data_IF_908007878292
#
_entry.id   IF_908007878292
#
_cell.length_a   1.000
_cell.length_b   1.000
_cell.length_c   1.000
_cell.angle_alpha   90.00
_cell.angle_beta   90.00
_cell.angle_gamma   90.00
#
_symmetry.space_group_name_H-M   'P 1'
#
loop_
_entity.id
_entity.type
_entity.pdbx_description
1 polymer ?
2 non-polymer ?
3 non-polymer ?
4 non-polymer ?
5 water ?
#
# COMPACT_ATOMS: atom_id res chain seq x y z
N UNK A 19 9.72 -13.10 -30.81
CA UNK A 19 9.49 -12.61 -29.45
C UNK A 19 10.00 -13.59 -28.40
N UNK A 20 10.49 -13.08 -27.26
CA UNK A 20 11.08 -13.95 -26.23
C UNK A 20 10.00 -14.66 -25.42
N UNK A 21 10.37 -15.81 -24.87
CA UNK A 21 9.48 -16.69 -24.11
C UNK A 21 10.17 -17.00 -22.78
N UNK A 22 9.37 -17.18 -21.73
CA UNK A 22 9.85 -17.47 -20.38
C UNK A 22 8.90 -18.50 -19.80
N UNK A 23 9.41 -19.65 -19.33
CA UNK A 23 8.58 -20.70 -18.73
C UNK A 23 7.40 -21.10 -19.66
N UNK A 24 7.69 -21.23 -20.94
CA UNK A 24 6.68 -21.59 -21.94
C UNK A 24 5.62 -20.55 -22.23
N UNK A 25 5.86 -19.26 -21.86
CA UNK A 25 4.87 -18.19 -22.07
C UNK A 25 5.53 -16.99 -22.72
N UNK A 26 4.84 -16.34 -23.67
CA UNK A 26 5.40 -15.19 -24.38
C UNK A 26 5.62 -13.98 -23.44
N UNK A 27 6.82 -13.39 -23.49
CA UNK A 27 7.18 -12.26 -22.64
C UNK A 27 7.88 -11.26 -23.57
N UNK A 28 7.06 -10.49 -24.30
CA UNK A 28 7.47 -9.85 -25.56
C UNK A 28 7.89 -8.42 -25.35
N UNK A 29 9.12 -8.20 -24.95
CA UNK A 29 9.52 -6.85 -24.49
C UNK A 29 10.39 -6.12 -25.53
N UNK A 30 10.34 -6.56 -26.79
CA UNK A 30 11.06 -5.91 -27.87
C UNK A 30 12.55 -6.01 -27.69
N UNK A 31 13.32 -5.54 -28.66
CA UNK A 31 14.78 -5.70 -28.58
C UNK A 31 15.45 -4.82 -27.52
N UNK A 32 14.76 -3.80 -26.99
CA UNK A 32 15.37 -2.94 -25.96
C UNK A 32 15.71 -3.76 -24.71
N UNK A 33 14.90 -4.74 -24.38
CA UNK A 33 15.06 -5.51 -23.15
C UNK A 33 15.41 -6.96 -23.47
N UNK A 34 16.61 -7.42 -23.01
CA UNK A 34 17.12 -8.77 -23.32
C UNK A 34 17.53 -9.55 -22.04
N UNK A 35 17.91 -10.83 -22.17
CA UNK A 35 18.47 -11.62 -21.09
C UNK A 35 17.49 -11.70 -19.93
N UNK A 36 16.27 -12.13 -20.23
CA UNK A 36 15.22 -12.21 -19.22
C UNK A 36 15.57 -13.27 -18.18
N UNK A 37 15.19 -13.02 -16.93
CA UNK A 37 15.22 -14.05 -15.90
C UNK A 37 13.89 -14.00 -15.19
N UNK A 38 13.23 -15.15 -15.08
CA UNK A 38 11.96 -15.26 -14.38
C UNK A 38 12.19 -14.95 -12.89
N UNK A 39 11.35 -14.08 -12.29
CA UNK A 39 11.44 -13.78 -10.87
C UNK A 39 10.27 -14.45 -10.13
N UNK A 40 9.06 -14.30 -10.66
CA UNK A 40 7.91 -14.89 -10.01
C UNK A 40 6.57 -14.44 -10.55
N UNK A 41 5.55 -14.52 -9.70
CA UNK A 41 4.25 -13.96 -10.01
C UNK A 41 4.00 -12.78 -9.05
N UNK A 42 3.28 -11.79 -9.56
CA UNK A 42 2.75 -10.70 -8.76
C UNK A 42 1.25 -10.61 -8.86
N UNK A 43 0.66 -9.60 -8.21
CA UNK A 43 -0.78 -9.32 -8.29
C UNK A 43 -1.28 -9.20 -9.74
N UNK A 44 -0.38 -8.99 -10.74
CA UNK A 44 -0.77 -8.79 -12.14
C UNK A 44 -0.52 -10.02 -13.06
N UNK A 45 0.51 -10.81 -12.76
CA UNK A 45 0.91 -11.93 -13.60
C UNK A 45 2.41 -12.15 -13.54
N UNK A 46 3.04 -12.43 -14.69
CA UNK A 46 4.47 -12.80 -14.69
C UNK A 46 5.37 -11.58 -14.56
N UNK A 47 6.38 -11.69 -13.68
CA UNK A 47 7.36 -10.65 -13.49
C UNK A 47 8.75 -11.22 -13.75
N UNK A 48 9.50 -10.56 -14.63
CA UNK A 48 10.87 -10.87 -15.02
C UNK A 48 11.76 -9.69 -14.80
N UNK A 49 13.07 -9.91 -14.63
CA UNK A 49 14.05 -8.86 -14.83
C UNK A 49 14.66 -8.98 -16.21
N UNK A 50 15.21 -7.87 -16.72
CA UNK A 50 15.78 -7.85 -18.06
C UNK A 50 16.83 -6.79 -18.10
N UNK A 51 17.77 -6.93 -19.03
CA UNK A 51 18.78 -5.90 -19.26
C UNK A 51 18.22 -4.82 -20.16
N UNK A 52 18.27 -3.56 -19.72
CA UNK A 52 17.81 -2.41 -20.49
C UNK A 52 19.00 -1.98 -21.30
N UNK A 53 18.92 -2.11 -22.62
CA UNK A 53 20.08 -1.81 -23.48
C UNK A 53 20.29 -0.30 -23.71
N UNK A 54 19.29 0.54 -23.37
CA UNK A 54 19.43 1.98 -23.49
C UNK A 54 20.14 2.51 -22.23
N UNK A 55 19.53 2.35 -21.05
CA UNK A 55 20.09 2.87 -19.79
C UNK A 55 21.17 1.99 -19.18
N UNK A 56 21.37 0.77 -19.69
CA UNK A 56 22.52 -0.07 -19.36
C UNK A 56 22.45 -0.51 -17.89
N UNK A 57 21.24 -0.95 -17.47
CA UNK A 57 20.93 -1.44 -16.11
C UNK A 57 19.86 -2.55 -16.25
N UNK A 58 19.86 -3.54 -15.34
CA UNK A 58 18.74 -4.46 -15.29
C UNK A 58 17.55 -3.74 -14.67
N UNK A 59 16.34 -4.13 -15.15
CA UNK A 59 15.08 -3.52 -14.78
C UNK A 59 14.11 -4.60 -14.47
N UNK A 60 13.02 -4.25 -13.78
CA UNK A 60 11.93 -5.16 -13.55
C UNK A 60 10.84 -4.90 -14.58
N UNK A 61 10.21 -5.95 -15.09
CA UNK A 61 9.12 -5.85 -16.05
C UNK A 61 8.01 -6.74 -15.62
N UNK A 62 6.80 -6.22 -15.51
CA UNK A 62 5.63 -7.04 -15.22
C UNK A 62 4.68 -7.09 -16.44
N UNK A 63 4.19 -8.31 -16.77
CA UNK A 63 3.22 -8.56 -17.85
C UNK A 63 1.82 -8.47 -17.32
N UNK A 64 0.98 -7.66 -17.99
CA UNK A 64 -0.43 -7.52 -17.70
C UNK A 64 -1.13 -8.10 -18.94
N UNK A 65 -1.92 -9.20 -18.76
CA UNK A 65 -2.67 -9.89 -19.83
C UNK A 65 -4.17 -9.90 -19.51
N UNK A 71 -10.36 -8.38 -22.16
CA UNK A 71 -10.99 -7.99 -20.91
C UNK A 71 -9.89 -7.64 -19.91
N UNK A 72 -9.68 -6.32 -19.70
CA UNK A 72 -8.69 -5.82 -18.76
C UNK A 72 -9.35 -5.51 -17.41
N UNK A 73 -8.52 -5.14 -16.43
CA UNK A 73 -8.99 -4.83 -15.10
C UNK A 73 -8.79 -3.35 -14.87
N UNK A 74 -9.80 -2.68 -14.29
CA UNK A 74 -9.79 -1.23 -13.96
C UNK A 74 -8.57 -0.90 -13.04
N UNK A 75 -8.10 -1.89 -12.28
CA UNK A 75 -6.94 -1.74 -11.41
C UNK A 75 -5.66 -1.38 -12.21
N UNK A 76 -5.53 -1.94 -13.44
CA UNK A 76 -4.40 -1.65 -14.29
C UNK A 76 -4.43 -0.16 -14.69
N UNK A 77 -5.57 0.38 -15.11
CA UNK A 77 -5.68 1.76 -15.48
C UNK A 77 -5.41 2.67 -14.27
N UNK A 78 -6.01 2.33 -13.14
CA UNK A 78 -5.76 3.10 -11.90
C UNK A 78 -4.26 3.24 -11.57
N UNK A 79 -3.52 2.13 -11.59
CA UNK A 79 -2.08 2.03 -11.28
C UNK A 79 -1.34 2.94 -12.27
N UNK A 80 -1.59 2.73 -13.57
CA UNK A 80 -0.83 3.50 -14.56
C UNK A 80 -1.05 5.01 -14.41
N UNK A 81 -2.31 5.44 -14.33
CA UNK A 81 -2.63 6.86 -14.24
C UNK A 81 -1.94 7.50 -12.98
N UNK A 82 -2.02 6.83 -11.82
CA UNK A 82 -1.41 7.35 -10.61
C UNK A 82 0.11 7.41 -10.69
N UNK A 83 0.74 6.30 -11.04
CA UNK A 83 2.18 6.22 -11.10
C UNK A 83 2.76 7.15 -12.15
N UNK A 84 2.06 7.37 -13.26
CA UNK A 84 2.57 8.33 -14.23
C UNK A 84 2.45 9.76 -13.76
N UNK A 85 1.44 10.07 -12.91
CA UNK A 85 1.28 11.42 -12.37
C UNK A 85 2.23 11.70 -11.23
N UNK A 86 2.49 10.71 -10.40
CA UNK A 86 3.37 10.89 -9.24
C UNK A 86 4.83 10.91 -9.58
N UNK A 87 5.56 11.75 -8.88
CA UNK A 87 7.00 11.77 -8.98
C UNK A 87 7.58 11.99 -7.58
N UNK A 88 8.09 10.90 -6.96
CA UNK A 88 8.61 10.93 -5.61
C UNK A 88 9.64 9.84 -5.39
N UNK A 89 10.71 10.17 -4.65
CA UNK A 89 11.79 9.25 -4.35
C UNK A 89 11.35 7.95 -3.68
N UNK A 90 10.24 8.00 -2.85
CA UNK A 90 9.77 6.85 -2.14
C UNK A 90 8.55 6.20 -2.76
N UNK A 91 8.29 6.49 -4.06
CA UNK A 91 7.21 5.89 -4.81
C UNK A 91 7.81 5.32 -6.08
N UNK A 92 7.49 4.05 -6.40
CA UNK A 92 8.05 3.44 -7.60
C UNK A 92 7.53 4.24 -8.83
N UNK A 93 8.40 4.44 -9.79
CA UNK A 93 7.96 5.10 -11.03
C UNK A 93 7.61 4.09 -12.13
N UNK A 94 7.08 4.57 -13.22
CA UNK A 94 7.03 3.75 -14.44
C UNK A 94 8.06 4.36 -15.40
N UNK A 95 9.03 3.58 -15.80
CA UNK A 95 10.13 3.96 -16.68
C UNK A 95 9.71 3.87 -18.15
N UNK A 96 8.89 2.87 -18.46
CA UNK A 96 8.49 2.60 -19.86
C UNK A 96 7.28 1.68 -19.85
N UNK A 97 6.47 1.69 -20.94
CA UNK A 97 5.35 0.78 -21.10
C UNK A 97 5.41 0.28 -22.52
N UNK A 98 5.36 -1.06 -22.67
CA UNK A 98 5.43 -1.73 -23.97
C UNK A 98 4.06 -2.28 -24.31
N UNK A 99 3.57 -1.93 -25.52
CA UNK A 99 2.35 -2.51 -26.04
C UNK A 99 2.35 -2.35 -27.57
N UNK A 100 1.43 -3.03 -28.22
CA UNK A 100 1.29 -2.94 -29.67
C UNK A 100 0.92 -1.53 -30.10
N UNK A 101 1.24 -1.16 -31.36
CA UNK A 101 0.98 0.22 -31.80
C UNK A 101 -0.47 0.59 -32.02
N UNK A 102 -1.39 -0.38 -32.06
CA UNK A 102 -2.80 -0.15 -32.27
C UNK A 102 -3.65 -0.87 -31.26
N UNK A 103 -4.87 -0.35 -30.97
CA UNK A 103 -5.81 -1.08 -30.07
C UNK A 103 -6.13 -2.47 -30.55
N UNK A 104 -6.33 -2.64 -31.87
CA UNK A 104 -6.70 -3.94 -32.42
C UNK A 104 -5.62 -4.98 -32.14
N UNK A 105 -4.36 -4.59 -32.17
CA UNK A 105 -3.23 -5.51 -31.96
C UNK A 105 -2.84 -5.60 -30.47
N UNK A 106 -3.32 -4.70 -29.65
CA UNK A 106 -2.89 -4.65 -28.26
C UNK A 106 -3.50 -5.83 -27.53
N UNK A 107 -2.65 -6.62 -26.87
CA UNK A 107 -3.12 -7.68 -25.97
C UNK A 107 -2.38 -7.46 -24.66
N UNK A 108 -1.12 -7.79 -24.58
CA UNK A 108 -0.38 -7.66 -23.31
C UNK A 108 0.17 -6.24 -23.18
N UNK A 109 0.32 -5.79 -21.94
CA UNK A 109 0.97 -4.52 -21.64
C UNK A 109 2.09 -4.84 -20.67
N UNK A 110 3.29 -4.39 -20.96
CA UNK A 110 4.45 -4.60 -20.06
C UNK A 110 4.86 -3.30 -19.43
N UNK A 111 5.02 -3.31 -18.08
CA UNK A 111 5.35 -2.12 -17.34
C UNK A 111 6.77 -2.30 -16.85
N UNK A 112 7.62 -1.37 -17.19
CA UNK A 112 9.03 -1.44 -16.85
C UNK A 112 9.29 -0.47 -15.72
N UNK A 113 9.96 -0.97 -14.66
CA UNK A 113 10.26 -0.20 -13.47
C UNK A 113 11.69 -0.46 -13.00
N UNK A 114 12.21 0.40 -12.12
CA UNK A 114 13.50 0.14 -11.45
C UNK A 114 13.55 -1.26 -10.84
N UNK A 115 14.69 -1.94 -10.97
CA UNK A 115 14.83 -3.26 -10.38
C UNK A 115 15.23 -3.00 -8.94
N UNK A 116 14.50 -3.58 -8.01
CA UNK A 116 14.80 -3.40 -6.60
C UNK A 116 15.28 -4.78 -6.06
N UNK A 117 16.31 -4.82 -5.24
CA UNK A 117 16.91 -6.08 -4.72
C UNK A 117 15.83 -6.94 -4.08
N UNK A 118 14.91 -6.33 -3.30
CA UNK A 118 14.01 -7.11 -2.48
C UNK A 118 12.76 -6.28 -2.11
N UNK A 119 11.97 -6.78 -1.19
CA UNK A 119 10.83 -6.07 -0.62
C UNK A 119 10.79 -6.39 0.87
N UNK A 120 9.97 -5.62 1.63
CA UNK A 120 10.00 -5.80 3.07
C UNK A 120 9.39 -7.17 3.48
N UNK A 121 8.52 -7.77 2.67
CA UNK A 121 7.94 -9.10 2.99
C UNK A 121 9.08 -10.14 3.01
N UNK A 122 9.87 -10.17 1.96
CA UNK A 122 11.02 -11.10 1.84
C UNK A 122 12.03 -10.83 2.92
N UNK A 123 12.28 -9.55 3.20
CA UNK A 123 13.31 -9.18 4.16
C UNK A 123 12.89 -9.63 5.55
N UNK A 124 11.64 -9.41 5.93
CA UNK A 124 11.20 -9.83 7.25
C UNK A 124 11.11 -11.32 7.41
N UNK A 125 10.99 -12.09 6.34
CA UNK A 125 10.93 -13.55 6.49
C UNK A 125 12.34 -14.11 6.88
N UNK A 126 13.43 -13.38 6.55
CA UNK A 126 14.80 -13.86 6.73
C UNK A 126 15.71 -13.04 7.67
N UNK A 127 15.44 -11.75 7.87
CA UNK A 127 16.43 -10.85 8.45
C UNK A 127 15.88 -10.14 9.65
N UNK A 128 16.62 -10.08 10.72
CA UNK A 128 16.33 -9.23 11.85
C UNK A 128 16.72 -7.80 11.47
N UNK A 129 15.83 -6.82 11.74
CA UNK A 129 16.15 -5.43 11.48
C UNK A 129 16.75 -4.76 12.69
N UNK A 130 17.82 -3.97 12.50
CA UNK A 130 18.30 -3.11 13.59
C UNK A 130 17.28 -2.04 13.87
N UNK A 131 17.28 -1.46 15.08
CA UNK A 131 16.45 -0.27 15.33
C UNK A 131 16.71 0.84 14.28
N UNK A 132 17.95 1.00 13.84
CA UNK A 132 18.28 2.02 12.87
C UNK A 132 17.57 1.76 11.54
N UNK A 133 17.51 0.48 11.09
CA UNK A 133 16.83 0.13 9.86
C UNK A 133 15.32 0.33 10.02
N UNK A 134 14.75 -0.05 11.16
CA UNK A 134 13.30 0.15 11.40
C UNK A 134 12.96 1.65 11.29
N UNK A 135 13.77 2.46 11.91
CA UNK A 135 13.56 3.91 11.94
C UNK A 135 13.62 4.49 10.51
N UNK A 136 14.64 4.12 9.75
CA UNK A 136 14.83 4.62 8.40
C UNK A 136 13.70 4.11 7.46
N UNK A 137 13.34 2.82 7.56
CA UNK A 137 12.26 2.29 6.72
C UNK A 137 10.96 3.03 7.02
N UNK A 138 10.65 3.22 8.32
CA UNK A 138 9.40 3.88 8.71
C UNK A 138 9.40 5.33 8.20
N UNK A 139 10.54 6.00 8.35
CA UNK A 139 10.67 7.39 7.81
C UNK A 139 10.29 7.44 6.33
N UNK A 140 10.88 6.52 5.55
CA UNK A 140 10.71 6.57 4.08
C UNK A 140 9.23 6.22 3.72
N UNK A 141 8.62 5.25 4.44
CA UNK A 141 7.22 4.89 4.24
C UNK A 141 6.36 6.15 4.44
N UNK A 142 6.58 6.85 5.56
CA UNK A 142 5.74 8.01 5.87
C UNK A 142 6.04 9.18 4.92
N UNK A 143 7.26 9.32 4.49
CA UNK A 143 7.67 10.40 3.57
C UNK A 143 6.88 10.19 2.21
N UNK A 144 6.88 8.97 1.70
CA UNK A 144 6.12 8.62 0.50
C UNK A 144 4.63 8.80 0.74
N UNK A 145 4.13 8.33 1.89
CA UNK A 145 2.74 8.46 2.23
C UNK A 145 2.31 9.93 2.32
N UNK A 146 3.16 10.80 2.82
CA UNK A 146 2.84 12.24 2.87
C UNK A 146 2.51 12.75 1.46
N UNK A 147 3.32 12.35 0.49
CA UNK A 147 3.11 12.78 -0.89
C UNK A 147 1.79 12.23 -1.44
N UNK A 148 1.55 10.93 -1.26
CA UNK A 148 0.32 10.28 -1.73
C UNK A 148 -0.91 10.98 -1.13
N UNK A 149 -0.93 11.18 0.22
CA UNK A 149 -2.08 11.82 0.87
C UNK A 149 -2.19 13.29 0.45
N UNK A 150 -1.05 13.96 0.13
CA UNK A 150 -1.12 15.37 -0.29
C UNK A 150 -1.82 15.48 -1.66
N UNK A 151 -1.83 14.38 -2.44
CA UNK A 151 -2.50 14.29 -3.74
C UNK A 151 -3.96 13.87 -3.58
N UNK A 152 -4.47 13.79 -2.33
CA UNK A 152 -5.83 13.35 -1.98
C UNK A 152 -6.07 11.93 -2.38
N UNK A 153 -5.02 11.10 -2.40
CA UNK A 153 -5.09 9.69 -2.77
C UNK A 153 -4.83 8.86 -1.53
N UNK A 154 -5.51 7.74 -1.45
CA UNK A 154 -5.32 6.68 -0.48
C UNK A 154 -4.72 5.46 -1.17
N UNK A 155 -3.66 4.87 -0.63
CA UNK A 155 -3.07 3.71 -1.25
C UNK A 155 -4.01 2.49 -1.08
N UNK A 156 -4.45 2.27 0.15
CA UNK A 156 -5.44 1.28 0.57
C UNK A 156 -4.94 -0.18 0.57
N UNK A 157 -3.67 -0.45 0.26
CA UNK A 157 -3.16 -1.80 0.41
C UNK A 157 -1.69 -1.82 0.80
N UNK A 158 -1.36 -0.97 1.76
CA UNK A 158 0.00 -0.93 2.27
C UNK A 158 0.23 -2.19 3.10
N UNK A 159 1.36 -2.81 2.83
CA UNK A 159 1.78 -4.07 3.44
C UNK A 159 3.24 -4.32 3.04
N UNK A 160 3.97 -5.20 3.76
CA UNK A 160 5.38 -5.38 3.46
C UNK A 160 5.73 -5.69 1.99
N UNK A 161 4.91 -6.53 1.32
CA UNK A 161 5.21 -6.93 -0.07
C UNK A 161 5.03 -5.75 -1.06
N UNK A 162 4.37 -4.65 -0.63
CA UNK A 162 4.24 -3.45 -1.46
C UNK A 162 5.26 -2.38 -1.11
N UNK A 163 6.35 -2.76 -0.42
CA UNK A 163 7.44 -1.86 -0.05
C UNK A 163 8.71 -2.48 -0.58
N UNK A 164 9.19 -1.91 -1.62
CA UNK A 164 10.42 -2.34 -2.30
C UNK A 164 11.63 -1.70 -1.73
N UNK A 165 12.76 -2.47 -1.67
CA UNK A 165 14.05 -2.00 -1.19
C UNK A 165 15.15 -2.34 -2.13
N UNK A 166 16.03 -1.43 -2.31
CA UNK A 166 17.27 -1.66 -3.10
C UNK A 166 18.45 -2.10 -2.19
N UNK A 167 19.66 -2.30 -2.79
CA UNK A 167 20.78 -2.83 -2.00
C UNK A 167 21.25 -1.90 -0.94
N UNK A 168 20.89 -0.60 -1.02
CA UNK A 168 21.27 0.38 -0.05
C UNK A 168 20.11 0.76 0.88
N UNK A 169 19.07 -0.06 0.88
CA UNK A 169 17.90 0.15 1.73
C UNK A 169 17.06 1.43 1.41
N UNK A 170 17.16 1.97 0.21
CA UNK A 170 16.18 2.95 -0.26
C UNK A 170 14.86 2.20 -0.49
N UNK A 171 13.76 2.79 -0.04
CA UNK A 171 12.47 2.19 -0.02
C UNK A 171 11.51 2.95 -0.98
N UNK A 172 10.76 2.17 -1.73
CA UNK A 172 9.74 2.66 -2.65
C UNK A 172 8.40 1.90 -2.52
N UNK A 173 7.32 2.66 -2.38
CA UNK A 173 6.01 2.11 -2.26
C UNK A 173 5.53 1.73 -3.68
N UNK A 174 4.92 0.59 -3.81
CA UNK A 174 4.40 0.12 -5.09
C UNK A 174 2.95 -0.41 -4.95
N UNK A 175 2.36 -0.76 -6.10
CA UNK A 175 1.02 -1.30 -6.29
C UNK A 175 -0.11 -0.34 -5.89
N UNK A 176 -0.48 0.53 -6.79
CA UNK A 176 -1.58 1.45 -6.57
C UNK A 176 -2.93 0.97 -7.19
N UNK A 177 -3.04 -0.33 -7.40
CA UNK A 177 -4.22 -0.99 -7.97
C UNK A 177 -5.50 -0.87 -7.18
N UNK A 178 -5.44 -0.72 -5.81
CA UNK A 178 -6.61 -0.52 -4.98
C UNK A 178 -6.73 0.93 -4.50
N UNK A 179 -5.89 1.86 -5.00
CA UNK A 179 -5.92 3.23 -4.54
C UNK A 179 -7.22 3.94 -4.93
N UNK A 180 -7.59 4.95 -4.17
CA UNK A 180 -8.80 5.73 -4.44
C UNK A 180 -8.52 7.16 -4.08
N UNK A 181 -9.28 8.10 -4.66
CA UNK A 181 -9.34 9.46 -4.16
C UNK A 181 -10.07 9.48 -2.85
N UNK A 182 -9.54 10.17 -1.87
CA UNK A 182 -10.18 10.26 -0.55
C UNK A 182 -11.57 10.86 -0.61
N UNK A 183 -12.46 10.35 0.24
CA UNK A 183 -13.87 10.78 0.23
C UNK A 183 -14.45 10.58 1.58
N UNK A 184 -13.93 11.32 2.57
CA UNK A 184 -14.42 11.12 3.94
C UNK A 184 -15.91 11.32 4.11
N UNK A 185 -16.55 12.27 3.36
CA UNK A 185 -18.00 12.48 3.54
C UNK A 185 -18.82 11.27 3.13
N UNK A 186 -18.26 10.33 2.36
CA UNK A 186 -18.97 9.12 1.96
C UNK A 186 -18.29 7.83 2.50
N UNK A 187 -17.70 7.92 3.69
CA UNK A 187 -16.96 6.77 4.27
C UNK A 187 -17.86 5.77 5.00
N UNK A 188 -19.10 6.17 5.36
CA UNK A 188 -19.89 5.35 6.28
C UNK A 188 -20.57 4.23 5.57
N UNK A 189 -20.62 3.08 6.24
CA UNK A 189 -21.30 1.90 5.72
C UNK A 189 -21.80 1.03 6.91
N UNK A 190 -22.51 -0.05 6.62
CA UNK A 190 -23.01 -0.95 7.63
C UNK A 190 -21.94 -1.90 8.10
N UNK A 191 -22.35 -2.71 9.07
CA UNK A 191 -21.52 -3.66 9.77
C UNK A 191 -21.24 -4.85 8.87
N UNK A 192 -19.99 -5.35 8.87
CA UNK A 192 -19.61 -6.51 8.04
C UNK A 192 -19.72 -6.28 6.52
N UNK A 193 -19.35 -5.07 6.05
CA UNK A 193 -19.37 -4.76 4.63
C UNK A 193 -18.10 -5.33 4.03
N UNK A 194 -18.23 -6.02 2.88
CA UNK A 194 -17.08 -6.71 2.31
C UNK A 194 -16.02 -5.69 1.92
N UNK A 195 -14.75 -6.10 1.95
CA UNK A 195 -13.66 -5.20 1.64
C UNK A 195 -12.59 -5.93 0.86
N UNK A 196 -11.89 -5.20 -0.02
CA UNK A 196 -10.94 -5.82 -0.99
C UNK A 196 -9.48 -5.93 -0.47
N UNK A 197 -9.02 -4.95 0.29
CA UNK A 197 -7.62 -4.85 0.67
C UNK A 197 -7.16 -5.94 1.62
N UNK A 198 -5.86 -6.20 1.72
CA UNK A 198 -5.28 -7.37 2.41
C UNK A 198 -5.65 -7.42 3.89
N UNK A 199 -6.14 -8.59 4.33
CA UNK A 199 -6.87 -8.65 5.60
C UNK A 199 -6.05 -8.19 6.82
N UNK A 200 -4.80 -8.68 6.97
CA UNK A 200 -4.03 -8.44 8.20
C UNK A 200 -3.71 -6.93 8.44
N UNK A 201 -3.84 -6.14 7.40
CA UNK A 201 -3.47 -4.70 7.47
C UNK A 201 -4.70 -3.77 7.51
N UNK A 202 -5.94 -4.32 7.66
CA UNK A 202 -7.21 -3.60 7.68
C UNK A 202 -7.49 -2.99 9.03
N UNK A 203 -7.83 -1.72 9.07
CA UNK A 203 -8.17 -0.98 10.27
C UNK A 203 -9.48 -1.57 10.85
N UNK A 204 -9.65 -1.45 12.17
CA UNK A 204 -10.83 -2.09 12.78
C UNK A 204 -12.15 -1.57 12.19
N UNK A 205 -12.19 -0.27 11.85
CA UNK A 205 -13.42 0.36 11.37
C UNK A 205 -13.89 -0.24 10.05
N UNK A 206 -12.98 -0.84 9.22
CA UNK A 206 -13.44 -1.53 7.99
C UNK A 206 -14.51 -2.60 8.30
N UNK A 207 -14.34 -3.29 9.43
CA UNK A 207 -15.25 -4.36 9.83
C UNK A 207 -16.51 -3.85 10.49
N UNK A 208 -16.53 -2.57 10.86
CA UNK A 208 -17.58 -2.00 11.64
C UNK A 208 -18.45 -1.02 10.86
N UNK A 209 -17.86 0.06 10.26
CA UNK A 209 -18.67 1.10 9.64
C UNK A 209 -17.95 1.93 8.58
N UNK A 210 -16.86 1.42 7.99
CA UNK A 210 -16.04 2.23 7.10
C UNK A 210 -15.78 1.55 5.77
N UNK A 211 -15.91 2.32 4.67
CA UNK A 211 -15.55 1.92 3.29
C UNK A 211 -14.04 2.10 2.98
N UNK A 212 -13.24 2.59 3.91
CA UNK A 212 -11.81 2.85 3.65
C UNK A 212 -11.55 4.01 2.71
N UNK A 213 -12.35 5.06 2.86
CA UNK A 213 -12.23 6.26 2.04
C UNK A 213 -11.57 7.42 2.76
N UNK A 214 -10.89 7.18 3.92
CA UNK A 214 -10.20 8.26 4.63
C UNK A 214 -8.73 7.89 4.82
N UNK A 215 -7.90 8.92 4.94
CA UNK A 215 -6.43 8.78 5.08
C UNK A 215 -6.04 7.89 6.27
N UNK A 216 -6.88 7.91 7.37
CA UNK A 216 -6.63 7.09 8.58
C UNK A 216 -6.52 5.59 8.29
N UNK A 217 -7.08 5.16 7.16
CA UNK A 217 -6.99 3.75 6.73
C UNK A 217 -5.52 3.32 6.46
N UNK A 218 -4.78 4.19 5.83
CA UNK A 218 -3.42 3.93 5.48
C UNK A 218 -2.51 4.01 6.71
N UNK A 219 -2.78 4.98 7.63
CA UNK A 219 -1.98 5.06 8.85
C UNK A 219 -2.06 3.76 9.66
N UNK A 220 -3.28 3.13 9.77
CA UNK A 220 -3.41 1.86 10.46
C UNK A 220 -2.49 0.82 9.81
N UNK A 221 -2.50 0.68 8.48
CA UNK A 221 -1.62 -0.27 7.77
C UNK A 221 -0.17 0.00 8.13
N UNK A 222 0.24 1.28 8.15
CA UNK A 222 1.63 1.61 8.49
C UNK A 222 1.97 1.16 9.92
N UNK A 223 1.06 1.38 10.84
CA UNK A 223 1.18 0.90 12.21
C UNK A 223 1.40 -0.62 12.25
N UNK A 224 0.61 -1.36 11.45
CA UNK A 224 0.76 -2.82 11.41
C UNK A 224 2.17 -3.20 10.87
N UNK A 225 2.64 -2.47 9.86
CA UNK A 225 3.95 -2.68 9.30
C UNK A 225 5.04 -2.40 10.30
N UNK A 226 4.95 -1.29 11.03
CA UNK A 226 5.88 -0.98 12.09
C UNK A 226 5.97 -2.14 13.12
N UNK A 227 4.84 -2.59 13.60
CA UNK A 227 4.79 -3.70 14.58
C UNK A 227 5.49 -4.96 13.96
N UNK A 228 5.25 -5.22 12.69
CA UNK A 228 5.80 -6.37 12.01
C UNK A 228 7.34 -6.24 11.89
N UNK A 229 7.84 -5.02 11.67
CA UNK A 229 9.28 -4.79 11.66
C UNK A 229 9.93 -5.02 13.04
N UNK A 230 9.20 -4.75 14.12
CA UNK A 230 9.71 -4.90 15.47
C UNK A 230 9.89 -6.37 15.87
N UNK A 231 9.03 -7.26 15.35
CA UNK A 231 9.06 -8.66 15.76
C UNK A 231 9.23 -9.67 14.64
N UNK A 232 9.23 -9.27 13.37
CA UNK A 232 9.21 -10.16 12.21
C UNK A 232 7.97 -11.02 12.10
N UNK A 233 6.89 -10.68 12.77
CA UNK A 233 5.66 -11.47 12.70
C UNK A 233 4.52 -10.47 12.53
N UNK A 234 3.52 -10.79 11.70
CA UNK A 234 2.36 -9.86 11.62
C UNK A 234 1.67 -9.74 12.96
N UNK A 235 1.26 -8.53 13.33
CA UNK A 235 0.71 -8.29 14.65
C UNK A 235 -0.73 -8.84 14.79
N UNK A 236 -1.54 -8.79 13.69
CA UNK A 236 -2.95 -9.13 13.68
C UNK A 236 -3.24 -10.13 12.51
N UNK A 237 -2.75 -11.34 12.63
CA UNK A 237 -2.92 -12.32 11.53
C UNK A 237 -4.29 -13.01 11.55
N UNK A 238 -5.33 -12.26 11.24
CA UNK A 238 -6.67 -12.81 11.20
C UNK A 238 -6.82 -13.85 10.10
N UNK A 239 -7.61 -14.90 10.37
CA UNK A 239 -7.83 -15.95 9.37
C UNK A 239 -9.10 -15.78 8.54
N UNK A 240 -9.94 -14.81 8.87
CA UNK A 240 -11.12 -14.50 8.08
C UNK A 240 -11.67 -13.19 8.58
N UNK A 241 -12.68 -12.68 7.89
CA UNK A 241 -13.06 -11.29 7.99
C UNK A 241 -13.24 -10.79 9.42
N UNK A 242 -14.11 -11.44 10.24
CA UNK A 242 -14.42 -10.92 11.57
C UNK A 242 -13.30 -11.29 12.55
N UNK A 243 -12.58 -12.43 12.32
CA UNK A 243 -11.39 -12.82 13.15
C UNK A 243 -10.35 -11.71 13.17
N UNK A 244 -10.26 -10.93 12.10
CA UNK A 244 -9.30 -9.82 12.03
C UNK A 244 -9.60 -8.83 13.16
N UNK A 245 -10.90 -8.52 13.35
CA UNK A 245 -11.28 -7.56 14.41
C UNK A 245 -10.99 -8.11 15.83
N UNK A 246 -11.21 -9.37 16.03
CA UNK A 246 -11.00 -9.98 17.32
C UNK A 246 -9.44 -10.03 17.61
N UNK A 247 -8.55 -10.20 16.56
CA UNK A 247 -7.10 -10.05 16.82
C UNK A 247 -6.79 -8.62 17.31
N UNK A 248 -7.35 -7.64 16.67
CA UNK A 248 -7.07 -6.21 17.00
C UNK A 248 -7.51 -5.94 18.46
N UNK A 249 -8.76 -6.34 18.78
CA UNK A 249 -9.28 -6.14 20.13
C UNK A 249 -8.53 -6.94 21.18
N UNK A 250 -7.97 -8.09 20.80
CA UNK A 250 -7.17 -8.89 21.71
C UNK A 250 -5.90 -8.20 22.17
N UNK A 251 -5.42 -7.19 21.43
CA UNK A 251 -4.25 -6.38 21.84
C UNK A 251 -4.64 -5.01 22.35
N UNK A 252 -5.48 -4.26 21.61
CA UNK A 252 -5.92 -2.92 22.08
C UNK A 252 -6.85 -2.95 23.29
N UNK A 253 -7.53 -4.05 23.46
CA UNK A 253 -8.50 -4.18 24.52
C UNK A 253 -9.83 -3.61 24.04
N UNK A 254 -10.85 -3.78 24.89
CA UNK A 254 -12.16 -3.26 24.60
C UNK A 254 -12.15 -1.75 24.36
N UNK A 255 -12.89 -1.27 23.33
CA UNK A 255 -13.01 0.19 23.18
C UNK A 255 -13.74 0.85 24.32
N UNK A 256 -13.33 2.06 24.54
CA UNK A 256 -13.90 2.92 25.55
C UNK A 256 -15.32 3.27 25.23
N UNK A 257 -16.07 3.72 26.25
CA UNK A 257 -17.41 4.25 25.99
C UNK A 257 -17.44 5.35 24.91
N UNK A 258 -16.53 6.30 25.01
CA UNK A 258 -16.47 7.42 24.08
C UNK A 258 -16.23 6.91 22.64
N UNK A 259 -15.30 5.93 22.49
CA UNK A 259 -15.00 5.42 21.16
C UNK A 259 -16.15 4.60 20.60
N UNK A 260 -16.87 3.88 21.46
CA UNK A 260 -18.12 3.23 21.04
C UNK A 260 -19.22 4.18 20.65
N UNK A 261 -19.37 5.28 21.39
CA UNK A 261 -20.39 6.27 21.07
C UNK A 261 -20.18 6.89 19.72
N UNK A 262 -18.92 6.94 19.20
CA UNK A 262 -18.63 7.37 17.84
C UNK A 262 -19.17 6.44 16.78
N UNK A 263 -19.50 5.19 17.13
CA UNK A 263 -20.01 4.25 16.14
C UNK A 263 -21.53 4.32 16.23
N UNK A 264 -22.15 5.03 15.31
CA UNK A 264 -23.63 5.24 15.45
C UNK A 264 -24.40 3.99 14.98
N UNK A 265 -23.85 3.24 14.03
CA UNK A 265 -24.54 2.07 13.50
C UNK A 265 -24.82 1.04 14.60
N UNK A 266 -26.08 0.68 14.80
CA UNK A 266 -26.43 -0.20 15.92
C UNK A 266 -25.91 -1.63 15.79
N UNK A 267 -25.89 -2.23 14.59
CA UNK A 267 -25.39 -3.60 14.47
C UNK A 267 -23.86 -3.62 14.87
N UNK A 268 -23.08 -2.63 14.41
CA UNK A 268 -21.66 -2.57 14.76
C UNK A 268 -21.48 -2.35 16.27
N UNK A 269 -22.22 -1.33 16.81
CA UNK A 269 -22.13 -0.94 18.23
C UNK A 269 -22.43 -2.14 19.11
N UNK A 270 -23.58 -2.77 18.86
CA UNK A 270 -24.05 -3.87 19.65
C UNK A 270 -23.20 -5.10 19.53
N UNK A 271 -22.58 -5.32 18.36
CA UNK A 271 -21.56 -6.40 18.29
C UNK A 271 -20.44 -6.15 19.31
N UNK A 272 -19.90 -4.95 19.34
CA UNK A 272 -18.85 -4.64 20.28
C UNK A 272 -19.32 -4.76 21.72
N UNK A 273 -20.53 -4.30 22.00
CA UNK A 273 -21.07 -4.40 23.35
C UNK A 273 -21.29 -5.86 23.82
N UNK A 274 -21.47 -6.78 22.86
CA UNK A 274 -21.70 -8.19 23.17
C UNK A 274 -20.45 -8.93 23.63
N UNK A 275 -19.27 -8.38 23.38
CA UNK A 275 -18.01 -9.08 23.63
C UNK A 275 -17.66 -8.98 25.11
N UNK A 276 -17.04 -10.00 25.67
CA UNK A 276 -16.47 -9.88 27.02
C UNK A 276 -15.41 -8.79 27.05
N UNK A 277 -15.20 -8.21 28.23
CA UNK A 277 -14.15 -7.25 28.45
C UNK A 277 -12.76 -7.89 28.11
N UNK A 278 -11.96 -7.16 27.33
CA UNK A 278 -10.60 -7.58 26.95
C UNK A 278 -9.67 -6.47 27.43
N UNK A 279 -8.58 -6.90 28.09
CA UNK A 279 -7.60 -5.96 28.62
C UNK A 279 -6.63 -5.54 27.52
N UNK A 280 -6.10 -4.34 27.59
CA UNK A 280 -5.05 -3.87 26.67
C UNK A 280 -3.81 -4.65 26.96
N UNK A 281 -3.10 -5.10 25.91
CA UNK A 281 -1.78 -5.71 26.06
C UNK A 281 -0.77 -4.56 25.94
N UNK A 282 0.04 -4.28 26.98
CA UNK A 282 1.03 -3.19 26.87
C UNK A 282 2.04 -3.44 25.76
N UNK A 283 2.36 -2.38 25.01
CA UNK A 283 3.24 -2.52 23.87
C UNK A 283 4.62 -3.00 24.31
N UNK A 284 5.09 -2.56 25.50
CA UNK A 284 6.43 -2.97 25.94
C UNK A 284 6.50 -4.46 26.35
N UNK A 285 5.37 -5.12 26.61
CA UNK A 285 5.32 -6.57 26.81
C UNK A 285 5.28 -7.35 25.49
N UNK A 286 4.56 -6.86 24.46
CA UNK A 286 4.60 -7.48 23.14
C UNK A 286 5.94 -7.28 22.45
N UNK A 287 6.61 -6.13 22.69
CA UNK A 287 7.84 -5.74 22.00
C UNK A 287 8.91 -5.33 23.03
N UNK A 288 9.39 -6.32 23.80
CA UNK A 288 10.32 -6.01 24.91
C UNK A 288 11.68 -5.46 24.45
N UNK A 289 12.08 -5.69 23.21
CA UNK A 289 13.34 -5.16 22.66
C UNK A 289 13.18 -3.80 21.92
N UNK A 290 11.94 -3.27 21.83
CA UNK A 290 11.71 -2.09 21.00
C UNK A 290 12.15 -0.81 21.70
N UNK A 291 12.54 0.15 20.89
CA UNK A 291 12.77 1.49 21.34
C UNK A 291 11.48 2.12 21.90
N UNK A 292 11.55 2.79 23.06
CA UNK A 292 10.37 3.37 23.66
C UNK A 292 9.64 4.42 22.78
N UNK A 293 10.40 5.22 22.02
CA UNK A 293 9.81 6.24 21.18
C UNK A 293 9.08 5.53 20.03
N UNK A 294 9.62 4.39 19.52
CA UNK A 294 8.96 3.62 18.45
C UNK A 294 7.59 3.14 18.95
N UNK A 295 7.53 2.65 20.25
CA UNK A 295 6.28 2.17 20.77
C UNK A 295 5.27 3.28 21.01
N UNK A 296 5.72 4.50 21.36
CA UNK A 296 4.80 5.63 21.52
C UNK A 296 4.15 5.96 20.17
N UNK A 297 4.95 5.95 19.11
CA UNK A 297 4.42 6.25 17.77
C UNK A 297 3.52 5.10 17.31
N UNK A 298 3.93 3.84 17.58
CA UNK A 298 3.09 2.70 17.21
C UNK A 298 1.68 2.81 17.83
N UNK A 299 1.65 3.17 19.14
CA UNK A 299 0.40 3.36 19.87
C UNK A 299 -0.51 4.35 19.17
N UNK A 300 0.07 5.45 18.71
CA UNK A 300 -0.68 6.52 18.08
C UNK A 300 -1.17 6.16 16.65
N UNK A 301 -0.46 5.28 15.96
CA UNK A 301 -0.90 4.79 14.65
C UNK A 301 -1.95 3.71 14.82
N UNK A 302 -1.82 2.86 15.86
CA UNK A 302 -2.79 1.80 16.13
C UNK A 302 -3.83 2.22 17.17
N UNK A 303 -4.41 3.36 16.96
CA UNK A 303 -5.49 3.87 17.74
C UNK A 303 -6.78 3.35 17.16
N UNK A 304 -7.67 2.81 18.03
CA UNK A 304 -8.95 2.25 17.57
C UNK A 304 -9.83 3.28 16.80
N UNK A 305 -10.01 4.45 17.40
CA UNK A 305 -10.89 5.49 16.89
C UNK A 305 -10.13 6.17 15.74
N UNK A 306 -10.57 6.03 14.48
CA UNK A 306 -9.83 6.66 13.37
C UNK A 306 -9.72 8.17 13.45
N UNK A 307 -10.70 8.82 14.10
CA UNK A 307 -10.60 10.29 14.31
C UNK A 307 -9.46 10.72 15.27
N UNK A 308 -9.05 9.83 16.19
CA UNK A 308 -7.99 10.09 17.19
C UNK A 308 -6.62 9.61 16.64
N UNK A 309 -6.63 8.84 15.57
CA UNK A 309 -5.41 8.26 14.99
C UNK A 309 -4.49 9.38 14.44
N UNK A 310 -3.18 9.22 14.62
CA UNK A 310 -2.21 10.21 14.17
C UNK A 310 -2.26 10.34 12.62
N UNK A 311 -2.01 11.54 12.10
CA UNK A 311 -1.98 11.78 10.67
C UNK A 311 -0.55 11.71 10.17
N UNK A 312 -0.35 11.57 8.85
CA UNK A 312 1.00 11.30 8.33
C UNK A 312 2.02 12.39 8.71
N UNK A 313 1.63 13.66 8.64
CA UNK A 313 2.57 14.76 8.98
C UNK A 313 2.93 14.78 10.45
N UNK A 314 1.95 14.46 11.33
CA UNK A 314 2.28 14.32 12.77
C UNK A 314 3.21 13.19 13.05
N UNK A 315 2.99 12.07 12.35
CA UNK A 315 3.86 10.94 12.47
C UNK A 315 5.31 11.28 12.09
N UNK A 316 5.51 11.98 10.98
CA UNK A 316 6.85 12.40 10.60
C UNK A 316 7.54 13.29 11.66
N UNK A 317 6.74 14.11 12.35
CA UNK A 317 7.21 15.03 13.36
C UNK A 317 7.40 14.36 14.73
N UNK A 318 7.14 13.03 14.84
CA UNK A 318 7.23 12.36 16.13
C UNK A 318 8.71 12.19 16.54
N UNK A 319 9.03 12.31 17.86
CA UNK A 319 10.43 12.14 18.30
C UNK A 319 11.16 10.91 17.80
N UNK A 320 10.45 9.79 17.54
CA UNK A 320 11.13 8.59 17.03
C UNK A 320 11.91 8.88 15.73
N UNK A 321 11.38 9.82 14.89
CA UNK A 321 11.93 10.10 13.59
C UNK A 321 12.77 11.39 13.53
N UNK A 322 13.16 11.93 14.71
CA UNK A 322 13.84 13.23 14.80
C UNK A 322 15.14 13.28 13.99
N UNK A 323 15.84 12.14 13.83
CA UNK A 323 17.09 12.14 13.07
C UNK A 323 16.90 12.43 11.58
N UNK A 324 15.66 12.18 11.05
CA UNK A 324 15.33 12.26 9.66
C UNK A 324 14.39 13.44 9.33
N UNK A 325 13.54 13.84 10.29
CA UNK A 325 12.44 14.77 9.99
C UNK A 325 12.96 16.07 9.44
N UNK A 326 12.45 16.44 8.30
CA UNK A 326 12.81 17.69 7.65
C UNK A 326 11.73 18.02 6.63
N UNK A 327 10.69 18.80 7.06
CA UNK A 327 9.53 18.98 6.18
C UNK A 327 9.82 19.65 4.88
N UNK A 328 10.93 20.44 4.80
CA UNK A 328 11.29 21.04 3.54
C UNK A 328 11.84 20.00 2.54
N UNK A 329 12.22 18.82 3.03
CA UNK A 329 12.69 17.72 2.21
C UNK A 329 11.72 16.52 2.19
N UNK A 330 10.40 16.82 2.41
CA UNK A 330 9.33 15.88 2.42
C UNK A 330 8.29 16.50 1.50
N UNK A 331 8.55 16.40 0.20
CA UNK A 331 7.67 17.06 -0.78
C UNK A 331 6.25 16.59 -0.87
N UNK A 332 5.41 17.51 -1.33
CA UNK A 332 4.01 17.21 -1.62
C UNK A 332 3.70 17.33 -3.11
N UNK A 333 2.54 16.81 -3.52
CA UNK A 333 2.10 16.82 -4.91
C UNK A 333 1.71 18.25 -5.33
N UNK A 334 2.01 18.62 -6.57
CA UNK A 334 1.69 19.94 -7.13
C UNK A 334 0.17 20.18 -7.16
N UNK A 335 -0.62 19.12 -7.33
CA UNK A 335 -2.08 19.26 -7.33
C UNK A 335 -2.79 18.02 -6.84
N UNK A 336 -4.04 18.13 -6.31
CA UNK A 336 -4.79 16.92 -5.97
C UNK A 336 -5.08 16.10 -7.24
N UNK A 337 -5.16 14.78 -7.10
CA UNK A 337 -5.29 13.84 -8.21
C UNK A 337 -6.78 13.60 -8.38
N UNK A 338 -7.24 13.43 -9.65
CA UNK A 338 -8.65 13.14 -9.94
C UNK A 338 -8.77 12.19 -11.11
N UNK A 339 -9.68 11.20 -10.98
CA UNK A 339 -10.09 10.35 -12.10
C UNK A 339 -11.12 11.16 -12.90
N UNK A 340 -10.94 11.27 -14.23
CA UNK A 340 -11.79 12.08 -15.08
C UNK A 340 -13.21 11.49 -15.15
N UNK A 341 -13.31 10.16 -15.34
CA UNK A 341 -14.57 9.42 -15.26
C UNK A 341 -14.52 8.46 -14.07
N UNK A 342 -15.70 8.08 -13.59
CA UNK A 342 -15.82 7.12 -12.50
C UNK A 342 -15.53 5.74 -13.10
N UNK A 343 -14.45 5.08 -12.67
CA UNK A 343 -13.98 3.88 -13.35
C UNK A 343 -14.94 2.70 -13.27
N UNK A 344 -15.67 2.54 -12.15
CA UNK A 344 -16.51 1.35 -11.91
C UNK A 344 -17.64 1.11 -12.93
N UNK A 345 -18.07 2.13 -13.69
CA UNK A 345 -19.17 1.94 -14.67
C UNK A 345 -18.71 1.99 -16.13
N UNK A 346 -17.41 1.81 -16.39
CA UNK A 346 -16.90 1.81 -17.77
C UNK A 346 -17.01 0.40 -18.38
N UNK A 347 -17.55 0.24 -19.60
CA UNK A 347 -17.49 -1.08 -20.26
C UNK A 347 -16.05 -1.51 -20.62
N UNK A 348 -15.88 -2.77 -21.02
CA UNK A 348 -14.55 -3.36 -21.25
C UNK A 348 -13.81 -2.66 -22.41
N UNK A 349 -14.55 -2.23 -23.43
CA UNK A 349 -13.99 -1.59 -24.63
C UNK A 349 -13.48 -0.20 -24.32
N UNK A 350 -14.23 0.54 -23.52
CA UNK A 350 -13.80 1.86 -23.11
C UNK A 350 -12.58 1.72 -22.18
N UNK A 351 -12.47 0.65 -21.36
CA UNK A 351 -11.33 0.51 -20.44
C UNK A 351 -10.08 0.24 -21.28
N UNK A 352 -10.16 -0.72 -22.25
CA UNK A 352 -9.03 -0.98 -23.14
C UNK A 352 -8.61 0.28 -23.89
N UNK A 353 -9.59 1.03 -24.41
CA UNK A 353 -9.31 2.31 -25.08
C UNK A 353 -8.56 3.29 -24.14
N UNK A 354 -9.01 3.46 -22.89
CA UNK A 354 -8.31 4.33 -21.94
C UNK A 354 -6.85 3.91 -21.56
N UNK A 355 -6.60 2.62 -21.44
CA UNK A 355 -5.27 2.09 -21.21
C UNK A 355 -4.38 2.40 -22.43
N UNK A 356 -4.89 2.15 -23.63
CA UNK A 356 -4.17 2.52 -24.84
C UNK A 356 -3.73 4.04 -24.83
N UNK A 357 -4.66 4.95 -24.48
CA UNK A 357 -4.38 6.37 -24.41
C UNK A 357 -3.40 6.74 -23.33
N UNK A 358 -3.58 6.18 -22.13
CA UNK A 358 -2.68 6.47 -21.02
C UNK A 358 -1.23 6.03 -21.28
N UNK A 359 -1.04 5.01 -22.12
CA UNK A 359 0.30 4.48 -22.40
C UNK A 359 0.93 5.05 -23.70
N UNK A 360 0.24 5.93 -24.40
CA UNK A 360 0.70 6.50 -25.68
C UNK A 360 2.05 7.19 -25.60
N UNK A 361 2.40 7.81 -24.45
CA UNK A 361 3.61 8.64 -24.38
C UNK A 361 4.93 7.83 -24.56
N UNK A 362 4.85 6.50 -24.39
CA UNK A 362 6.00 5.65 -24.49
C UNK A 362 6.21 5.06 -25.91
N UNK A 363 5.35 5.42 -26.86
CA UNK A 363 5.50 4.94 -28.22
C UNK A 363 6.53 5.80 -28.94
N UNK A 364 7.33 5.18 -29.82
CA UNK A 364 8.37 5.94 -30.56
C UNK A 364 7.97 7.32 -31.09
X LIG B 1 -12.11 -11.63 3.75
X LIG B 1 -11.73 -11.29 5.12
X LIG B 1 -13.51 -12.28 3.75
X LIG B 1 -11.06 -12.52 3.12
X LIG B 1 -12.20 -10.32 3.00
X LIG C 1 -27.22 10.24 17.84
X LIG C 1 -26.86 10.49 16.49
X LIG C 1 -27.13 8.74 18.16
X LIG C 1 -26.45 8.59 19.39
X LIG D 1 15.61 -15.63 10.52
X LIG D 1 15.75 -16.75 9.64
X LIG D 1 14.12 -15.18 10.65
X LIG D 1 14.03 -13.85 11.16
X LIG E 1 11.40 -7.78 -9.38
X LIG E 1 10.23 -7.34 -8.59
X LIG E 1 8.13 -6.55 -7.16
X LIG E 1 6.14 -5.19 -6.78
X LIG E 1 4.42 -3.59 -5.81
X LIG E 1 8.46 -7.89 -7.26
X LIG E 1 4.94 -5.00 -5.86
X LIG E 1 6.29 -4.52 -7.80
X LIG E 1 7.00 -6.14 -6.40
X LIG E 1 9.51 -8.29 -7.97
X LIG E 1 9.97 -6.01 -8.55
X LIG E 1 8.92 -5.63 -7.83
X LIG E 1 11.11 -8.41 -10.08
X LIG E 1 12.05 -8.22 -8.80
X LIG E 1 11.83 -7.00 -9.81
X LIG E 1 3.54 -3.60 -5.41
X LIG E 1 4.35 -3.24 -6.72
X LIG E 1 7.93 -8.54 -6.80
X LIG E 1 4.21 -5.60 -6.17
X LIG E 1 5.19 -5.28 -4.95
X LIG E 1 6.75 -6.68 -5.77
X LIG E 1 8.71 -4.70 -7.77
#
# INVERSE_FOLDING_TARGET
MAHHHHHHMAAAAAAGAGPEMVRGQVFDVGPRYTNLSYIGEGAYGMVCSAYDNVNKVRVAIKKISPFEHQTYCQRTLREIKILLRFRHENIIGINDIIRAPTIEQMKDVYIVQDLMETDLYKLLKTQHLSNDHICYFLYQILRGLKYIHSANVLHRDLKPSNLLLNTTCDLKICDFGLARVADPDHDHTGFLTEYVATRWYRAPEIMLNSKGYTKSIDIWSVGCILAEMLSNRPIFPGKHYLDQLNHILGILGSPSQEDLNCIINLKARNYLLSLPHKNKVPWNRLFPNADSKALDLLDKMLTFNPHKRIEVEQALAHPYLEQYYDPSDEPIAEAPFKFDMELDDLPKEKLKELIFEETARFQPGYRS
SO4 S O1 O2 O3 O4
EDO C1 O1 C2 O2
EDO C1 O1 C2 O2
N4U C1 C2 C5 C7 C10 C11 C9 O8 N6 N12 N3 C4 H14 H15 H13 H19 H20 H21 H18 H22 H17 H16
#
